data_IF_144026546703
#
_entry.id   IF_144026546703
#
_cell.length_a   1.000
_cell.length_b   1.000
_cell.length_c   1.000
_cell.angle_alpha   90.00
_cell.angle_beta   90.00
_cell.angle_gamma   90.00
#
_symmetry.space_group_name_H-M   'P 1'
#
loop_
_entity.id
_entity.type
_entity.pdbx_description
1 polymer ?
#
# COMPACT_ATOMS: atom_id res chain seq x y z
N UNK A 1 -13.07 11.55 7.74
CA UNK A 1 -12.57 10.95 6.65
C UNK A 1 -11.27 10.46 6.80
N UNK A 2 -10.92 9.58 6.72
CA UNK A 2 -9.43 9.18 7.06
C UNK A 2 -8.24 10.24 6.88
N UNK A 3 -7.31 10.00 7.32
CA UNK A 3 -6.72 11.11 7.64
C UNK A 3 -4.59 10.46 7.64
N UNK A 4 -4.17 11.21 7.49
CA UNK A 4 -2.78 10.60 7.37
C UNK A 4 -2.18 11.78 8.72
N UNK A 5 -1.49 11.54 9.57
CA UNK A 5 -0.40 12.52 10.31
C UNK A 5 0.52 12.00 11.03
N UNK A 6 1.84 12.72 11.74
CA UNK A 6 2.39 12.08 12.07
C UNK A 6 2.62 12.39 13.72
N UNK A 7 2.10 10.97 14.61
CA UNK A 7 2.44 11.44 16.17
C UNK A 7 3.65 10.73 16.56
N UNK A 8 4.43 12.04 17.23
CA UNK A 8 5.74 11.64 17.66
C UNK A 8 6.80 10.94 16.38
N UNK A 9 7.13 9.61 16.89
CA UNK A 9 7.44 9.17 15.52
C UNK A 9 7.25 8.12 15.11
N UNK A 10 5.67 8.05 14.83
CA UNK A 10 4.98 7.37 14.28
C UNK A 10 4.30 8.10 12.98
N UNK A 11 4.12 7.44 12.28
CA UNK A 11 2.94 8.00 10.75
C UNK A 11 1.62 7.12 11.27
N UNK A 12 0.51 7.66 11.38
CA UNK A 12 -0.83 7.29 11.56
C UNK A 12 -2.01 7.68 10.94
N UNK A 13 -2.29 6.55 10.02
CA UNK A 13 -3.90 6.92 9.67
C UNK A 13 -4.91 6.77 10.57
N UNK A 14 -5.41 7.66 10.80
CA UNK A 14 -6.53 7.53 11.72
C UNK A 14 -8.00 7.84 10.88
N UNK A 15 -8.96 6.80 11.22
CA UNK A 15 -10.16 6.48 11.06
C UNK A 15 -11.58 6.55 11.55
N UNK A 16 -12.15 7.35 11.02
CA UNK A 16 -13.20 7.70 11.73
C UNK A 16 -14.18 6.40 11.90
N UNK A 17 -15.27 6.22 13.04
CA UNK A 17 -15.88 5.22 13.59
C UNK A 17 -16.34 4.56 12.83
N UNK A 18 -17.42 4.95 11.11
CA UNK A 18 -17.85 4.26 10.42
C UNK A 18 -16.51 3.44 9.26
N UNK A 19 -15.29 4.75 9.24
CA UNK A 19 -13.90 3.73 8.42
C UNK A 19 -13.50 2.72 9.26
N UNK A 20 -13.48 2.65 10.32
CA UNK A 20 -13.29 1.71 11.35
C UNK A 20 -14.32 0.35 11.31
N UNK A 21 -15.36 0.60 11.01
CA UNK A 21 -16.38 -0.30 10.44
C UNK A 21 -16.27 -1.23 9.24
N UNK A 22 -16.12 -0.31 8.16
CA UNK A 22 -16.10 -0.42 6.46
C UNK A 22 -14.79 -1.17 7.09
N UNK A 23 -13.53 -0.60 7.29
CA UNK A 23 -11.99 -1.24 6.76
C UNK A 23 -11.99 -2.29 7.47
N UNK A 24 -13.05 -2.79 8.50
CA UNK A 24 -12.68 -4.00 9.59
C UNK A 24 -11.14 -3.66 10.45
N UNK A 25 -10.54 -2.74 10.68
CA UNK A 25 -9.37 -2.09 11.31
C UNK A 25 -9.93 -1.43 12.02
N UNK A 26 -8.70 -1.44 13.31
CA UNK A 26 -8.27 0.19 13.78
C UNK A 26 -8.16 1.31 12.97
N UNK A 27 -7.52 2.61 13.77
CA UNK A 27 -6.09 3.52 13.34
C UNK A 27 -5.10 2.30 12.64
N UNK A 28 -4.31 2.67 11.91
CA UNK A 28 -3.08 1.97 11.59
C UNK A 28 -2.37 2.57 12.03
N UNK A 29 -0.59 1.85 12.16
CA UNK A 29 0.33 3.19 12.36
C UNK A 29 1.93 2.18 12.17
N UNK A 30 2.53 3.09 11.46
CA UNK A 30 4.18 2.76 10.88
C UNK A 30 5.55 3.65 11.82
N UNK A 31 6.34 3.58 11.91
CA UNK A 31 7.29 4.08 12.83
C UNK A 31 7.81 5.16 11.48
N UNK A 32 7.84 5.94 11.50
CA UNK A 32 8.61 7.57 10.56
C UNK A 32 9.88 6.79 9.99
N UNK A 33 10.38 5.98 10.69
CA UNK A 33 11.66 5.03 10.11
C UNK A 33 11.60 4.28 9.38
N UNK A 34 10.46 3.56 9.47
CA UNK A 34 10.01 2.61 7.87
C UNK A 34 9.41 3.40 6.82
N UNK A 35 9.36 4.86 6.65
CA UNK A 35 8.85 5.49 5.86
C UNK A 35 9.98 5.07 4.71
N UNK A 36 9.90 4.50 3.76
CA UNK A 36 10.61 4.55 2.37
C UNK A 36 10.57 5.62 1.02
N UNK A 37 9.48 5.82 0.83
CA UNK A 37 8.83 7.09 0.19
C UNK A 37 7.63 7.72 -0.11
N UNK A 38 7.27 9.29 0.38
CA UNK A 38 5.76 9.58 0.22
C UNK A 38 5.34 9.98 -1.16
N UNK A 39 4.61 9.65 -2.11
CA UNK A 39 4.13 10.21 -3.23
C UNK A 39 2.76 10.40 -3.18
N UNK A 40 2.68 11.57 -4.04
CA UNK A 40 1.25 11.64 -4.07
C UNK A 40 0.31 11.64 -5.58
N UNK A 41 -0.30 10.91 -5.40
CA UNK A 41 -0.91 10.15 -7.08
C UNK A 41 -2.41 10.70 -7.59
N UNK A 42 -2.42 11.65 -8.37
CA UNK A 42 -3.74 12.34 -8.94
C UNK A 42 -4.86 11.11 -9.23
N UNK A 43 -4.41 10.47 -9.40
CA UNK A 43 -5.79 8.97 -9.99
C UNK A 43 -5.58 8.08 -9.19
N UNK A 44 -6.93 8.07 -8.26
CA UNK A 44 -6.86 7.33 -7.03
C UNK A 44 -6.84 5.70 -7.62
N UNK A 45 -7.38 5.50 -8.77
CA UNK A 45 -7.06 4.15 -9.09
C UNK A 45 -5.59 3.71 -9.49
N UNK A 46 -4.30 4.20 -9.94
CA UNK A 46 -3.23 4.13 -9.50
C UNK A 46 -2.87 3.63 -8.54
N UNK A 47 -3.31 4.38 -7.21
CA UNK A 47 -2.62 4.04 -6.03
C UNK A 47 -3.38 2.53 -5.28
N UNK A 48 -3.59 2.05 -5.92
CA UNK A 48 -4.70 0.70 -5.89
C UNK A 48 -3.85 -0.40 -6.33
N UNK A 49 -3.23 -1.53 -5.51
CA UNK A 49 -2.45 -2.57 -5.74
C UNK A 49 -2.72 -3.96 -5.24
N UNK A 50 -2.44 -5.19 -5.87
CA UNK A 50 -2.75 -6.01 -5.91
C UNK A 50 -4.21 -6.43 -5.35
N UNK A 51 -4.78 -7.45 -4.81
CA UNK A 51 -6.08 -7.82 -4.91
C UNK A 51 -6.54 -7.42 -3.14
N UNK A 52 -7.80 -7.13 -3.50
CA UNK A 52 -8.80 -6.90 -1.91
C UNK A 52 -8.69 -7.73 -1.50
N UNK A 53 -8.47 -7.81 0.34
CA UNK A 53 -8.41 -8.64 1.30
C UNK A 53 -9.93 -8.40 2.09
N UNK A 54 -9.64 -7.88 3.03
CA UNK A 54 -10.59 -7.14 4.10
C UNK A 54 -11.04 -5.88 4.09
N UNK A 55 -12.58 -5.25 4.43
CA UNK A 55 -12.98 -3.61 4.00
C UNK A 55 -13.92 -3.65 3.09
N UNK A 56 -14.26 -2.64 2.64
CA UNK A 56 -15.29 -2.25 1.63
C UNK A 56 -14.84 -1.88 0.42
N UNK A 57 -15.19 -2.43 -1.04
CA UNK A 57 -14.83 -2.12 -2.13
C UNK A 57 -16.01 -2.15 -2.75
N UNK A 58 -16.33 -0.50 -3.26
CA UNK A 58 -17.58 0.00 -4.13
C UNK A 58 -16.43 0.49 -5.17
N UNK A 59 -16.73 -0.41 -6.38
CA UNK A 59 -15.97 0.09 -8.03
C UNK A 59 -16.76 1.36 -7.62
N UNK A 60 -15.59 2.02 -8.48
CA UNK A 60 -15.84 3.67 -8.72
C UNK A 60 -16.03 4.52 -7.71
N UNK A 61 -16.15 4.35 -6.57
CA UNK A 61 -16.74 4.83 -5.73
C UNK A 61 -15.66 5.34 -4.22
N UNK A 62 -15.40 4.29 -3.68
CA UNK A 62 -15.13 4.11 -2.00
C UNK A 62 -14.19 2.71 -2.02
N UNK A 63 -13.09 2.97 -2.00
CA UNK A 63 -11.97 1.12 -1.02
C UNK A 63 -11.56 1.82 0.06
N UNK A 64 -11.85 0.81 0.93
CA UNK A 64 -11.77 0.75 2.15
C UNK A 64 -11.05 -0.42 3.11
N UNK A 65 -10.04 -0.69 3.49
CA UNK A 65 -9.56 -1.76 4.17
C UNK A 65 -7.80 -2.19 3.61
N UNK A 66 -8.28 -3.53 3.83
CA UNK A 66 -6.36 -4.07 3.38
C UNK A 66 -6.35 -4.70 1.78
N UNK A 67 -5.39 -4.76 1.61
CA UNK A 67 -5.23 -5.44 -0.44
C UNK A 67 -4.01 -5.90 -0.08
N UNK A 68 -3.63 -7.34 -0.61
CA UNK A 68 -2.71 -7.85 -0.38
C UNK A 68 -1.97 -8.05 -2.15
N UNK A 69 -0.68 -8.07 -1.79
CA UNK A 69 -0.05 -8.44 -3.39
C UNK A 69 0.84 -9.30 -3.39
N UNK A 70 2.20 -9.76 -3.57
CA UNK A 70 3.38 -10.78 -3.37
C UNK A 70 4.25 -10.43 -2.58
N UNK A 71 4.27 -8.22 -2.76
CA UNK A 71 5.53 -7.44 -1.86
C UNK A 71 4.66 -7.53 -0.30
N UNK A 72 3.69 -7.88 0.09
CA UNK A 72 2.90 -7.54 1.52
C UNK A 72 1.62 -7.35 1.34
N UNK A 73 1.20 -6.11 2.03
CA UNK A 73 -0.12 -5.82 2.45
C UNK A 73 -0.34 -4.19 2.29
N UNK A 74 -0.90 -3.48 1.50
CA UNK A 74 -1.33 -2.56 1.64
C UNK A 74 -2.91 -2.05 2.50
N UNK A 75 -2.79 -1.03 3.62
CA UNK A 75 -3.41 -0.49 3.66
C UNK A 75 -4.47 0.80 3.06
N UNK A 76 -5.44 0.98 2.63
CA UNK A 76 -6.13 1.75 2.03
C UNK A 76 -7.48 2.34 2.44
N UNK A 77 -7.42 3.28 2.37
CA UNK A 77 -8.94 4.47 2.63
C UNK A 77 -8.65 5.79 1.48
N UNK A 78 -9.52 4.90 0.18
CA UNK A 78 -9.64 6.05 -0.91
C UNK A 78 -10.59 6.06 -1.47
N UNK A 79 -11.55 7.47 -1.93
CA UNK A 79 -12.67 8.08 -2.46
C UNK A 79 -11.98 8.31 -3.73
N UNK A 80 -12.76 7.84 -4.75
CA UNK A 80 -12.56 8.02 -6.07
C UNK A 80 -12.92 9.99 -6.17
N UNK A 81 -12.00 10.40 -7.82
CA UNK A 81 -11.41 11.39 -7.98
C UNK A 81 -11.55 12.58 -7.15
N UNK A 82 -10.33 11.85 -5.78
CA UNK A 82 -9.40 12.16 -5.49
C UNK A 82 -7.94 11.79 -5.24
N UNK A 83 -7.30 13.20 -5.04
CA UNK A 83 -5.69 12.65 -5.09
C UNK A 83 -5.38 11.91 -3.64
N UNK A 84 -4.58 11.12 -3.84
CA UNK A 84 -4.15 9.79 -2.65
C UNK A 84 -2.42 10.31 -2.26
N UNK A 85 -2.49 10.23 -1.01
CA UNK A 85 -0.98 10.35 -0.70
C UNK A 85 -1.05 9.11 -0.15
N UNK A 86 0.24 8.66 -0.84
CA UNK A 86 0.91 6.98 -0.38
C UNK A 86 2.39 6.89 0.25
N UNK A 87 1.75 6.39 1.13
CA UNK A 87 3.61 6.18 2.08
C UNK A 87 3.71 5.02 1.80
N UNK A 88 4.85 4.81 1.46
CA UNK A 88 5.47 3.43 1.26
C UNK A 88 6.06 3.58 2.39
N UNK A 89 6.13 1.74 3.18
CA UNK A 89 6.71 0.88 4.56
C UNK A 89 7.92 0.28 3.71
N UNK A 90 8.96 0.21 4.52
CA UNK A 90 10.15 -0.67 4.15
C UNK A 90 9.29 -2.30 4.71
N UNK A 91 9.65 -3.37 4.02
CA UNK A 91 9.23 -4.72 4.28
C UNK A 91 9.97 -5.09 5.99
N UNK A 92 11.20 -4.72 6.16
CA UNK A 92 11.95 -4.98 7.52
C UNK A 92 11.38 -4.22 8.34
N UNK A 93 10.19 -3.44 8.54
CA UNK A 93 9.41 -2.61 9.60
C UNK A 93 8.81 -3.76 10.63
N UNK A 94 8.30 -3.33 11.41
CA UNK A 94 7.55 -3.73 11.80
C UNK A 94 5.64 -3.96 12.12
N UNK A 95 5.90 -3.31 11.33
CA UNK A 95 4.72 -2.52 10.68
C UNK A 95 4.66 -3.96 9.53
N UNK A 96 2.80 -4.54 10.00
CA UNK A 96 2.40 -5.40 8.85
C UNK A 96 2.05 -4.83 7.34
N UNK A 97 2.45 -3.87 7.24
CA UNK A 97 2.09 -2.97 5.92
C UNK A 97 2.99 -1.91 4.68
N UNK A 98 3.11 -2.51 4.07
CA UNK A 98 3.78 -2.34 2.83
C UNK A 98 3.27 -0.83 2.27
N UNK A 99 2.69 -0.56 2.07
CA UNK A 99 1.77 1.38 1.90
C UNK A 99 0.54 1.68 2.78
N UNK A 100 0.64 2.89 3.36
CA UNK A 100 -0.96 3.65 3.42
C UNK A 100 -1.38 4.71 2.37
N UNK A 101 -2.09 4.18 1.58
CA UNK A 101 -2.50 5.02 0.21
C UNK A 101 -3.94 5.89 1.10
N UNK A 102 -4.53 7.22 1.25
CA UNK A 102 -5.03 7.49 2.19
C UNK A 102 -5.54 8.94 0.94
N UNK A 103 -6.68 8.56 0.65
CA UNK A 103 -7.06 9.88 -0.28
C UNK A 103 -7.48 11.53 0.59
N UNK A 104 -7.17 12.35 0.22
CA UNK A 104 -7.64 13.86 0.37
C UNK A 104 -8.01 14.64 -0.57
N UNK A 105 -8.58 16.14 0.06
CA UNK A 105 -9.38 16.43 -0.72
C UNK A 105 -9.06 17.26 -2.01
N UNK A 106 -7.97 17.64 -1.86
CA UNK A 106 -6.90 18.43 -3.13
C UNK A 106 -5.74 18.25 -2.93
N UNK A 107 -5.02 18.41 -4.14
CA UNK A 107 -3.82 18.17 -4.50
C UNK A 107 -2.41 19.29 -3.52
N UNK A 108 -3.00 20.29 -3.14
CA UNK A 108 -2.56 20.99 -2.00
C UNK A 108 -2.57 20.70 -1.13
N UNK A 109 -3.47 19.90 -0.59
CA UNK A 109 -3.68 19.20 0.67
C UNK A 109 -2.45 18.17 0.79
N UNK A 110 -2.58 17.13 -0.23
CA UNK A 110 -1.59 16.08 -0.65
C UNK A 110 -0.57 16.23 -0.64
N UNK A 111 -0.14 17.28 -1.15
CA UNK A 111 1.43 17.82 -1.51
C UNK A 111 2.09 18.50 0.11
N UNK A 112 1.15 19.28 0.91
CA UNK A 112 1.35 19.51 1.90
C UNK A 112 1.46 18.51 3.01
N UNK A 113 0.88 17.41 3.34
CA UNK A 113 0.48 16.51 3.91
C UNK A 113 1.86 14.98 3.12
N UNK A 114 2.13 14.85 2.22
CA UNK A 114 3.61 14.39 2.26
C UNK A 114 4.84 15.37 2.31
N UNK A 115 4.98 16.58 1.94
CA UNK A 115 6.21 17.17 2.88
C UNK A 115 6.01 17.11 4.50
N UNK A 116 4.97 17.18 5.31
CA UNK A 116 5.19 17.21 6.39
C UNK A 116 5.95 15.40 6.61
N UNK A 117 5.27 14.69 6.38
CA UNK A 117 5.77 13.29 6.70
C UNK A 117 7.03 13.36 5.73
N UNK A 118 7.59 14.04 4.60
CA UNK A 118 8.84 13.71 4.35
C UNK A 118 10.01 14.74 5.21
N UNK A 119 9.47 15.39 6.21
CA UNK A 119 10.04 16.59 6.63
C UNK A 119 10.86 15.72 7.76
N UNK A 120 9.77 14.98 8.55
CA UNK A 120 10.09 14.08 9.61
C UNK A 120 10.30 12.60 9.41
N UNK A 121 10.34 12.06 8.54
CA UNK A 121 11.06 10.82 7.95
C UNK A 121 12.23 10.97 7.70
N UNK A 122 12.95 10.07 8.64
CA UNK A 122 14.59 10.33 8.84
C UNK A 122 15.52 9.68 7.54
N UNK A 123 15.21 8.60 6.81
CA UNK A 123 15.25 7.56 5.90
C UNK A 123 14.55 8.01 4.75
N UNK A 124 14.00 8.87 4.40
CA UNK A 124 13.18 8.91 3.08
C UNK A 124 14.23 9.03 1.83
N UNK A 125 13.78 7.55 1.19
CA UNK A 125 14.30 7.98 -0.44
C UNK A 125 13.78 8.95 -1.15
N UNK A 126 14.63 10.16 -1.31
CA UNK A 126 14.25 10.72 -1.97
C UNK A 126 15.01 11.06 -3.84
N UNK A 127 16.16 9.53 -4.30
CA UNK A 127 16.22 9.73 -5.02
C UNK A 127 15.15 9.29 -6.43
N UNK A 128 13.91 8.92 -6.24
CA UNK A 128 13.20 8.53 -7.42
C UNK A 128 11.81 9.64 -6.73
N UNK A 129 11.25 10.17 -7.56
CA UNK A 129 10.00 10.54 -7.57
C UNK A 129 8.66 9.80 -7.57
N UNK A 130 9.48 8.29 -8.11
CA UNK A 130 8.52 7.72 -8.62
C UNK A 130 8.07 6.89 -7.59
N UNK A 131 6.76 6.13 -7.39
CA UNK A 131 6.14 4.79 -7.00
C UNK A 131 7.24 4.01 -7.07
N UNK A 132 7.43 3.10 -6.07
CA UNK A 132 7.96 1.08 -6.72
C UNK A 132 6.80 0.37 -7.16
N UNK A 133 7.14 0.13 -8.10
CA UNK A 133 6.69 -1.21 -8.87
C UNK A 133 7.05 -2.33 -8.19
N UNK A 134 5.59 -3.24 -7.82
CA UNK A 134 5.33 -4.29 -7.02
C UNK A 134 6.73 -5.38 -7.80
N UNK A 135 7.52 -5.81 -6.34
CA UNK A 135 8.86 -6.60 -7.06
C UNK A 135 8.23 -7.77 -7.78
N UNK A 136 8.50 -7.96 -8.80
CA UNK A 136 8.50 -9.17 -9.51
C UNK A 136 8.93 -10.37 -8.99
N UNK A 137 8.22 -11.75 -9.00
CA UNK A 137 8.29 -12.50 -8.33
C UNK A 137 9.26 -13.03 -9.04
N UNK A 138 10.30 -14.12 -8.55
CA UNK A 138 11.75 -14.60 -9.13
C UNK A 138 10.60 -15.53 -9.65
N UNK A 139 10.74 -15.82 -11.00
CA UNK A 139 10.33 -16.85 -11.72
C UNK A 139 11.11 -18.35 -11.03
N UNK A 140 10.15 -18.88 -9.79
CA UNK A 140 11.23 -20.18 -9.43
C UNK A 140 11.10 -21.21 -10.66
N UNK A 141 12.40 -21.62 -11.13
CA UNK A 141 12.61 -22.21 -11.98
C UNK A 141 11.95 -23.73 -12.11
N UNK A 142 10.54 -23.57 -12.05
CA UNK A 142 9.31 -25.11 -12.16
C UNK A 142 9.51 -25.95 -12.84
N UNK A 143 10.66 -26.86 -12.98
CA UNK A 143 10.64 -28.00 -13.83
C UNK A 143 11.91 -28.09 -15.17
N UNK A 144 12.85 -28.31 -15.21
CA UNK A 144 13.79 -29.45 -15.39
C UNK A 144 13.22 -30.45 -15.30
N UNK A 145 11.96 -30.34 -16.50
CA UNK A 145 11.52 -31.93 -16.50
C UNK A 145 12.26 -33.42 -16.75
N UNK A 146 12.59 -33.91 -15.85
CA UNK A 146 13.10 -35.56 -16.03
C UNK A 146 12.80 -36.04 -16.85
N UNK A 147 12.95 -36.19 -18.64
CA UNK A 147 12.88 -36.50 -19.59
C UNK A 147 12.40 -38.15 -19.37
N UNK A 148 11.85 -38.65 -18.44
CA UNK A 148 11.36 -40.03 -18.75
C UNK A 148 9.72 -40.32 -19.12
N UNK A 149 9.46 -40.34 -20.56
CA UNK A 149 8.06 -40.62 -20.89
C UNK A 149 8.27 -42.08 -19.99
N UNK A 150 6.58 -42.57 -20.01
CA UNK A 150 6.40 -43.72 -19.40
C UNK A 150 6.33 -45.00 -20.74
N UNK A 151 7.47 -46.00 -20.67
CA UNK A 151 7.26 -47.20 -21.42
C UNK A 151 5.63 -47.66 -21.59
N UNK A 152 5.18 -47.58 -22.96
CA UNK A 152 4.04 -48.12 -22.89
C UNK A 152 4.36 -49.49 -23.12
N UNK A 153 4.06 -50.20 -21.93
CA UNK A 153 3.34 -51.72 -22.29
C UNK A 153 2.65 -51.82 -23.65
N UNK A 154 2.97 -52.90 -24.46
CA UNK A 154 1.97 -53.19 -25.21
C UNK A 154 1.80 -54.38 -24.98
N UNK A 155 0.40 -54.69 -24.98
CA UNK A 155 -0.13 -55.94 -24.85
C UNK A 155 -0.08 -56.81 -26.07
#
# INVERSE_FOLDING_TARGET
MARIFVEGDDVVVHLSWREKAAARHGNVRAPLTAVSRVTVEPDWWRALRGVPQRGVWIPATWCIGTRSHQGGMDFVAIRSGRPVVCVELRSSSPSSFSLFGVSVHTHAEAANTAEAICGKAPEIDTSTPWRQPLPVPEENSVGAADGRLPERRRR
#
